data_IF_500030642361
#
_entry.id   IF_500030642361
#
_cell.length_a   1.000
_cell.length_b   1.000
_cell.length_c   1.000
_cell.angle_alpha   90.00
_cell.angle_beta   90.00
_cell.angle_gamma   90.00
#
_symmetry.space_group_name_H-M   'P 1'
#
loop_
_entity.id
_entity.type
_entity.pdbx_description
1 polymer ?
#
# COMPACT_ATOMS: atom_id res chain seq x y z
N UNK A 1 18.47 -61.91 -24.75
CA UNK A 1 19.59 -61.17 -24.62
C UNK A 1 18.27 -60.08 -23.61
N UNK A 2 18.47 -59.45 -22.98
CA UNK A 2 17.15 -58.99 -22.36
C UNK A 2 17.51 -57.04 -22.57
N UNK A 3 16.68 -56.73 -23.12
CA UNK A 3 16.85 -55.07 -23.13
C UNK A 3 16.39 -54.26 -22.50
N UNK A 4 17.60 -53.69 -21.49
CA UNK A 4 17.39 -52.60 -20.16
C UNK A 4 16.81 -51.08 -21.26
N UNK A 5 15.84 -50.75 -21.02
CA UNK A 5 15.60 -49.36 -21.32
C UNK A 5 15.72 -49.17 -20.36
N UNK A 6 16.77 -47.74 -20.16
CA UNK A 6 17.03 -46.92 -19.36
C UNK A 6 16.35 -45.41 -19.54
N UNK A 7 14.83 -45.03 -19.13
CA UNK A 7 14.65 -43.85 -19.02
C UNK A 7 14.78 -42.82 -18.09
N UNK A 8 15.64 -41.98 -18.61
CA UNK A 8 16.25 -40.75 -18.66
C UNK A 8 14.84 -39.64 -17.85
N UNK A 9 14.95 -39.52 -16.89
CA UNK A 9 14.33 -38.41 -16.34
C UNK A 9 14.74 -36.99 -16.12
N UNK A 10 14.55 -36.15 -17.01
CA UNK A 10 14.80 -35.29 -17.17
C UNK A 10 14.24 -33.87 -15.72
N UNK A 11 15.16 -33.73 -15.16
CA UNK A 11 14.79 -32.93 -14.06
C UNK A 11 14.95 -31.70 -14.22
N UNK A 12 13.84 -31.30 -15.09
CA UNK A 12 13.52 -29.43 -15.04
C UNK A 12 13.53 -28.67 -13.84
N UNK A 13 14.77 -28.80 -13.16
CA UNK A 13 14.84 -27.35 -11.94
C UNK A 13 13.96 -26.35 -12.69
N UNK A 14 12.90 -25.95 -12.16
CA UNK A 14 12.70 -24.09 -12.10
C UNK A 14 13.21 -23.52 -11.64
N UNK A 15 14.53 -22.88 -11.93
CA UNK A 15 15.38 -21.89 -11.07
C UNK A 15 14.13 -20.69 -10.95
N UNK A 16 13.40 -20.61 -10.00
CA UNK A 16 12.91 -18.56 -10.16
C UNK A 16 14.39 -18.18 -10.15
N UNK A 17 13.39 -17.01 -11.17
CA UNK A 17 14.43 -15.88 -11.56
C UNK A 17 14.30 -15.08 -10.01
N UNK A 18 15.05 -14.34 -9.75
CA UNK A 18 15.19 -13.36 -8.79
C UNK A 18 14.27 -11.72 -9.35
N UNK A 19 13.03 -11.89 -8.20
CA UNK A 19 12.88 -10.26 -8.76
C UNK A 19 13.60 -9.15 -9.19
N UNK A 20 13.09 -8.26 -9.96
CA UNK A 20 14.06 -7.13 -10.72
C UNK A 20 13.22 -5.67 -9.79
N UNK A 21 14.41 -5.25 -8.79
CA UNK A 21 14.24 -3.81 -8.02
C UNK A 21 14.88 -2.82 -9.07
N UNK A 22 13.69 -1.62 -9.44
CA UNK A 22 14.54 -0.65 -9.68
C UNK A 22 13.88 0.60 -8.95
N UNK A 23 15.02 1.81 -9.64
CA UNK A 23 14.46 3.03 -8.35
C UNK A 23 13.67 4.01 -9.56
N UNK A 24 12.84 4.61 -8.97
CA UNK A 24 12.03 5.56 -10.40
C UNK A 24 11.54 6.71 -9.37
N UNK A 25 11.98 8.13 -10.28
CA UNK A 25 11.86 9.25 -9.48
C UNK A 25 10.27 9.25 -9.56
N UNK A 26 9.20 9.81 -8.96
CA UNK A 26 7.73 10.33 -9.14
C UNK A 26 8.23 11.58 -8.58
N UNK A 27 8.76 12.49 -8.61
CA UNK A 27 9.05 13.61 -8.40
C UNK A 27 9.09 14.20 -7.12
N UNK A 28 9.40 13.00 -5.93
CA UNK A 28 9.99 13.55 -4.62
C UNK A 28 10.95 12.94 -4.43
N UNK A 29 12.15 12.23 -5.16
CA UNK A 29 13.23 11.62 -5.11
C UNK A 29 12.77 9.93 -5.66
N UNK A 30 14.12 9.09 -5.35
CA UNK A 30 13.98 7.75 -5.67
C UNK A 30 12.94 6.30 -4.92
N UNK A 31 12.09 6.43 -5.89
CA UNK A 31 11.15 5.29 -5.06
C UNK A 31 11.67 3.59 -5.38
N UNK A 32 11.81 2.83 -4.64
CA UNK A 32 11.79 1.53 -5.19
C UNK A 32 10.76 0.94 -5.61
N UNK A 33 10.95 0.49 -6.95
CA UNK A 33 9.69 -0.34 -7.76
C UNK A 33 10.18 -2.28 -7.96
N UNK A 34 9.56 -2.47 -7.40
CA UNK A 34 9.71 -4.43 -7.55
C UNK A 34 8.75 -5.16 -8.63
N UNK A 35 9.45 -5.42 -9.48
CA UNK A 35 8.88 -6.27 -10.69
C UNK A 35 9.14 -7.43 -10.48
N UNK A 36 8.63 -8.10 -10.44
CA UNK A 36 8.16 -10.15 -10.37
C UNK A 36 8.74 -10.22 -11.89
N UNK A 37 9.69 -11.22 -11.66
CA UNK A 37 10.07 -12.37 -12.47
C UNK A 37 9.47 -12.99 -13.67
N UNK A 38 7.88 -13.03 -13.21
CA UNK A 38 7.11 -13.35 -14.50
C UNK A 38 5.99 -12.17 -14.77
N UNK A 39 6.62 -10.99 -14.65
CA UNK A 39 5.91 -9.83 -15.21
C UNK A 39 6.26 -10.43 -16.96
N UNK A 40 4.81 -9.96 -17.89
CA UNK A 40 4.72 -9.79 -19.17
C UNK A 40 4.02 -8.71 -19.47
N UNK A 41 4.60 -8.09 -20.36
CA UNK A 41 3.82 -6.82 -20.99
C UNK A 41 2.35 -6.98 -21.95
N UNK A 42 2.52 -8.44 -22.20
CA UNK A 42 1.21 -9.00 -23.05
C UNK A 42 0.36 -9.32 -21.69
N UNK A 43 0.24 -9.15 -20.85
CA UNK A 43 -0.47 -9.30 -19.62
C UNK A 43 -0.87 -8.50 -18.89
N UNK A 44 -2.25 -8.29 -18.56
CA UNK A 44 -2.22 -7.37 -16.71
C UNK A 44 -2.22 -7.86 -15.84
N UNK A 45 -1.19 -7.06 -14.88
CA UNK A 45 -0.59 -7.28 -13.62
C UNK A 45 -1.00 -6.27 -12.48
N UNK A 46 -1.32 -7.11 -11.48
CA UNK A 46 -1.92 -6.01 -9.89
C UNK A 46 -0.39 -5.15 -9.22
N UNK A 47 -0.84 -4.16 -9.30
CA UNK A 47 -0.24 -3.01 -8.33
C UNK A 47 -0.25 -2.67 -7.18
N UNK A 48 0.36 -2.60 -6.30
CA UNK A 48 0.53 -2.83 -4.97
C UNK A 48 1.20 -1.69 -4.02
N UNK A 49 0.44 -0.42 -3.74
CA UNK A 49 1.18 0.45 -3.02
C UNK A 49 1.07 0.60 -1.61
N UNK A 50 2.61 0.36 -1.07
CA UNK A 50 3.02 -0.08 0.42
C UNK A 50 3.16 1.03 0.95
N UNK A 51 2.35 1.65 1.80
CA UNK A 51 2.68 2.84 2.92
C UNK A 51 3.35 2.78 4.04
N UNK A 52 3.89 3.40 4.50
CA UNK A 52 4.84 3.40 5.63
C UNK A 52 3.67 4.22 6.90
N UNK A 53 4.24 3.95 8.38
CA UNK A 53 3.51 4.76 9.27
C UNK A 53 4.83 5.42 9.57
N UNK A 54 3.99 7.15 10.46
CA UNK A 54 4.86 8.06 10.55
C UNK A 54 6.60 7.82 11.45
N UNK A 55 7.27 8.81 10.56
CA UNK A 55 8.78 8.42 10.88
C UNK A 55 9.31 7.41 10.09
N UNK A 56 8.69 6.50 9.36
CA UNK A 56 9.31 5.30 8.70
C UNK A 56 9.67 5.88 7.45
N UNK A 57 9.69 4.82 6.95
CA UNK A 57 10.26 4.66 5.08
C UNK A 57 9.75 3.48 4.39
N UNK A 58 9.77 3.92 3.03
CA UNK A 58 8.69 2.57 2.12
C UNK A 58 9.84 1.17 2.40
N UNK A 59 11.54 1.66 2.35
CA UNK A 59 12.40 0.14 2.37
C UNK A 59 11.86 -0.03 3.60
N UNK A 60 11.70 0.95 4.97
CA UNK A 60 11.71 -0.09 6.23
C UNK A 60 9.88 -0.81 6.24
N UNK A 61 9.42 -0.17 5.85
CA UNK A 61 8.09 -0.79 5.65
C UNK A 61 7.99 -2.30 4.78
N UNK A 62 8.58 -2.21 4.06
CA UNK A 62 9.02 -3.31 3.11
C UNK A 62 9.75 -4.07 3.84
N UNK A 63 10.37 -3.89 4.41
CA UNK A 63 11.54 -4.90 5.12
C UNK A 63 10.62 -5.38 6.41
N UNK A 64 9.55 -4.69 6.96
CA UNK A 64 9.03 -5.03 7.74
C UNK A 64 7.97 -6.24 7.66
N UNK A 65 7.33 -6.09 6.64
CA UNK A 65 6.28 -7.06 5.81
C UNK A 65 6.79 -7.84 4.90
N UNK A 66 7.25 -7.78 4.22
CA UNK A 66 8.30 -8.75 3.47
C UNK A 66 7.24 -8.37 2.25
N UNK A 67 6.66 -7.62 1.60
CA UNK A 67 5.73 -7.53 0.38
C UNK A 67 6.72 -8.17 -1.34
N UNK A 68 7.97 -7.68 -1.32
CA UNK A 68 8.85 -7.21 -2.39
C UNK A 68 9.19 -8.95 -2.21
N UNK A 69 9.66 -9.67 -0.92
CA UNK A 69 9.68 -10.79 -1.04
C UNK A 69 8.77 -11.91 -1.43
N UNK A 70 7.57 -12.04 -2.03
CA UNK A 70 6.09 -12.80 -2.04
C UNK A 70 6.25 -12.27 -4.09
N UNK A 71 6.51 -10.79 -4.31
CA UNK A 71 6.07 -10.37 -5.20
C UNK A 71 5.67 -11.65 -7.12
N UNK A 72 7.14 -12.42 -6.66
CA UNK A 72 7.20 -13.32 -7.83
C UNK A 72 6.44 -14.40 -7.89
N UNK A 73 6.41 -14.67 -6.47
CA UNK A 73 5.28 -15.86 -6.07
C UNK A 73 3.90 -15.61 -6.45
N UNK A 74 3.43 -14.13 -6.17
CA UNK A 74 1.91 -13.41 -6.61
C UNK A 74 1.73 -13.10 -7.71
N UNK A 75 2.72 -13.14 -8.29
CA UNK A 75 3.35 -11.70 -9.94
C UNK A 75 2.52 -10.83 -9.77
N UNK A 76 2.58 -9.48 -8.97
CA UNK A 76 2.34 -8.01 -8.60
C UNK A 76 3.45 -7.11 -8.95
N UNK A 77 3.20 -5.87 -8.92
CA UNK A 77 4.11 -4.99 -9.28
C UNK A 77 4.07 -4.24 -7.71
N UNK A 78 5.34 -3.87 -7.10
CA UNK A 78 5.51 -3.23 -5.83
C UNK A 78 5.69 -2.09 -5.67
N UNK A 79 5.08 -0.94 -5.49
CA UNK A 79 5.92 0.20 -4.98
C UNK A 79 5.84 0.50 -4.20
N UNK A 80 6.67 1.31 -3.51
CA UNK A 80 7.49 1.49 -1.54
C UNK A 80 7.33 3.05 -1.44
N UNK A 81 6.53 3.97 -1.81
CA UNK A 81 7.33 5.16 -1.84
C UNK A 81 7.35 5.59 -0.28
N UNK A 82 8.10 6.72 -0.62
CA UNK A 82 8.43 7.64 0.93
C UNK A 82 7.43 8.35 1.33
N UNK A 83 6.87 9.30 1.76
CA UNK A 83 6.40 10.62 2.53
C UNK A 83 7.14 11.81 2.57
N UNK A 84 6.15 12.47 2.53
CA UNK A 84 6.87 14.07 3.13
C UNK A 84 7.83 13.67 4.54
N UNK A 85 9.05 15.01 4.14
CA UNK A 85 9.22 14.86 5.57
C UNK A 85 9.46 16.28 6.33
N UNK A 86 8.59 16.51 7.68
CA UNK A 86 8.34 17.84 8.15
C UNK A 86 9.54 18.63 8.01
N UNK A 87 9.67 20.09 7.69
CA UNK A 87 10.29 20.88 7.99
C UNK A 87 11.19 21.51 8.94
N UNK A 88 10.38 20.78 10.29
CA UNK A 88 11.30 21.10 11.99
C UNK A 88 10.84 20.17 12.65
N UNK A 89 10.93 19.92 13.97
CA UNK A 89 11.07 19.01 14.82
C UNK A 89 12.35 17.76 14.66
N UNK A 90 11.58 16.78 14.44
CA UNK A 90 11.83 15.75 14.64
C UNK A 90 12.33 15.14 13.18
N UNK A 91 11.93 16.04 11.69
CA UNK A 91 12.15 15.57 10.57
C UNK A 91 11.75 13.97 10.43
N UNK A 92 10.18 13.87 10.67
CA UNK A 92 10.07 12.53 11.06
C UNK A 92 9.17 12.70 8.85
N UNK A 93 9.01 11.37 8.41
CA UNK A 93 8.29 11.26 7.50
C UNK A 93 7.20 10.88 7.93
N UNK A 94 6.07 11.42 6.70
CA UNK A 94 4.38 11.24 6.49
C UNK A 94 3.95 11.54 5.81
N UNK A 95 2.56 10.77 6.12
CA UNK A 95 1.17 11.45 4.80
C UNK A 95 0.48 11.96 5.44
N UNK A 96 -0.06 13.06 4.76
CA UNK A 96 -1.22 13.95 5.03
C UNK A 96 -2.50 12.82 4.72
N UNK A 97 -3.08 12.42 5.59
CA UNK A 97 -3.81 11.56 5.75
C UNK A 97 -4.95 11.90 6.31
N UNK A 98 -6.04 11.61 7.26
CA UNK A 98 -6.98 12.13 7.45
C UNK A 98 -7.22 12.74 8.63
N UNK A 99 -7.99 13.96 9.10
CA UNK A 99 -7.61 15.17 9.92
C UNK A 99 -7.44 15.10 10.93
N UNK A 100 -7.34 13.05 11.65
CA UNK A 100 -6.52 12.92 12.64
C UNK A 100 -5.31 12.42 12.44
N UNK A 101 -4.59 12.39 11.65
CA UNK A 101 -3.27 11.90 11.49
C UNK A 101 -2.35 12.23 10.18
N UNK A 102 -1.53 12.52 9.58
CA UNK A 102 -0.27 12.51 10.87
C UNK A 102 0.21 14.06 10.30
N UNK A 103 -0.64 15.08 9.62
CA UNK A 103 0.15 16.29 9.46
C UNK A 103 0.14 17.43 10.59
N UNK A 104 0.89 17.45 11.12
CA UNK A 104 0.49 18.57 11.85
C UNK A 104 1.29 19.70 11.61
N UNK A 105 1.87 20.21 10.68
CA UNK A 105 2.62 21.47 10.53
C UNK A 105 2.71 21.94 8.92
N UNK A 106 2.32 21.05 8.16
CA UNK A 106 2.68 20.99 6.42
C UNK A 106 1.00 20.99 5.80
N UNK A 107 0.50 21.65 5.85
CA UNK A 107 -1.27 21.60 5.81
C UNK A 107 -1.16 21.64 3.72
N UNK A 108 -0.56 22.09 3.16
CA UNK A 108 -0.22 22.34 1.88
C UNK A 108 -0.05 20.93 1.26
N UNK A 109 0.70 20.07 1.95
CA UNK A 109 1.11 18.94 1.32
C UNK A 109 0.10 18.01 0.52
N UNK A 110 -0.25 17.60 -0.22
CA UNK A 110 -0.89 17.04 -1.69
C UNK A 110 -0.74 15.15 -1.62
N UNK A 111 -0.40 14.33 -0.42
CA UNK A 111 -0.69 13.23 -1.04
C UNK A 111 -1.47 12.66 -1.66
N UNK A 112 -2.44 12.49 -1.66
CA UNK A 112 -3.39 12.47 -3.14
C UNK A 112 -2.67 12.43 -4.11
N UNK A 113 -2.41 13.73 -4.33
CA UNK A 113 -2.20 13.57 -5.89
C UNK A 113 -0.78 13.17 -5.88
N UNK A 114 0.46 13.23 -4.92
CA UNK A 114 1.37 12.41 -5.32
C UNK A 114 1.14 10.59 -5.69
N UNK A 115 0.42 10.02 -4.66
CA UNK A 115 0.35 8.51 -4.88
C UNK A 115 -0.62 8.14 -6.13
N UNK A 116 -1.49 9.02 -6.22
CA UNK A 116 -2.25 8.94 -8.21
C UNK A 116 -1.33 9.44 -8.93
N UNK A 117 -0.55 9.86 -8.48
CA UNK A 117 0.61 10.16 -9.92
C UNK A 117 1.51 8.81 -9.87
N UNK A 118 1.87 8.42 -8.76
CA UNK A 118 2.32 7.21 -8.64
C UNK A 118 1.93 6.18 -9.70
N UNK A 119 0.80 5.73 -9.02
CA UNK A 119 -0.49 5.04 -10.14
C UNK A 119 -0.75 4.99 -11.48
N UNK A 120 -0.61 6.41 -11.98
CA UNK A 120 -1.12 6.67 -13.49
C UNK A 120 0.95 6.23 -14.06
N UNK A 121 1.44 6.84 -13.71
CA UNK A 121 2.78 6.23 -14.05
C UNK A 121 3.28 5.04 -14.05
N UNK A 122 3.00 4.28 -13.23
CA UNK A 122 3.04 2.84 -13.41
C UNK A 122 1.92 2.29 -14.29
N UNK A 123 0.82 2.71 -14.45
CA UNK A 123 0.25 2.33 -15.80
C UNK A 123 0.50 3.06 -17.32
N UNK A 124 1.18 4.35 -17.22
CA UNK A 124 1.98 4.29 -18.48
C UNK A 124 2.82 3.28 -18.68
N UNK A 125 3.87 2.79 -17.96
CA UNK A 125 4.90 2.40 -18.20
C UNK A 125 4.85 0.14 -17.72
N UNK A 126 3.98 0.42 -17.28
CA UNK A 126 3.20 -1.15 -17.15
C UNK A 126 2.15 -1.48 -17.74
N UNK A 127 2.01 -3.05 -17.95
CA UNK A 127 0.66 -3.50 -18.54
C UNK A 127 -0.17 -3.76 -16.95
N UNK A 128 -0.50 -2.84 -16.16
CA UNK A 128 -1.86 -2.72 -14.82
C UNK A 128 -2.79 -2.87 -15.22
N UNK A 129 -3.35 -4.09 -14.16
CA UNK A 129 -4.80 -4.04 -14.30
C UNK A 129 -5.75 -3.41 -13.46
N UNK A 130 -6.07 -2.16 -14.37
CA UNK A 130 -6.63 -1.13 -13.71
C UNK A 130 -7.89 -1.41 -12.79
N UNK A 131 -8.61 -2.49 -12.16
CA UNK A 131 -9.42 -3.23 -11.22
C UNK A 131 -8.25 -3.87 -10.50
N UNK A 132 -7.51 -4.32 -10.49
CA UNK A 132 -6.16 -4.79 -9.11
C UNK A 132 -5.38 -3.73 -8.74
N UNK A 133 -5.74 -2.50 -8.72
CA UNK A 133 -4.59 -1.66 -7.80
C UNK A 133 -5.40 -1.88 -5.89
N UNK A 134 -4.01 -1.83 -5.68
CA UNK A 134 -4.13 -1.98 -4.00
C UNK A 134 -3.25 -1.06 -3.18
N UNK A 135 -3.73 -0.78 -1.85
CA UNK A 135 -3.07 0.18 -1.17
C UNK A 135 -2.70 -0.89 0.10
N UNK A 136 -1.73 -1.39 1.17
CA UNK A 136 -1.49 -1.79 1.97
C UNK A 136 -0.64 -0.41 3.03
N UNK A 137 -1.09 -0.18 4.19
CA UNK A 137 -1.02 0.87 4.76
C UNK A 137 -0.68 0.33 6.25
N UNK A 138 0.30 1.17 7.30
CA UNK A 138 0.85 0.91 8.34
C UNK A 138 0.65 1.73 8.91
N UNK A 139 -0.01 1.61 10.25
CA UNK A 139 -0.55 3.27 10.73
C UNK A 139 -0.67 4.78 10.25
N UNK A 140 -0.12 5.60 10.11
CA UNK A 140 -0.09 6.69 9.38
C UNK A 140 -0.58 5.89 7.97
N UNK A 141 0.09 5.38 7.12
CA UNK A 141 -0.16 4.47 6.04
C UNK A 141 -1.73 3.87 6.05
N UNK A 142 -2.04 3.47 6.82
CA UNK A 142 -3.21 3.36 7.03
C UNK A 142 -4.50 4.21 7.17
N UNK A 143 -4.18 5.40 7.38
CA UNK A 143 -5.02 6.25 7.50
C UNK A 143 -4.78 6.77 6.14
N UNK A 144 -3.51 6.80 5.24
CA UNK A 144 -3.46 7.26 4.24
C UNK A 144 -4.75 6.72 2.90
N UNK A 145 -4.21 5.42 3.02
CA UNK A 145 -5.14 4.28 2.82
C UNK A 145 -6.27 4.56 2.42
N UNK A 146 -7.03 4.34 3.37
CA UNK A 146 -8.56 5.15 3.87
C UNK A 146 -8.70 6.52 3.01
N UNK A 147 -7.66 7.81 2.87
CA UNK A 147 -8.03 8.79 2.89
C UNK A 147 -7.90 8.99 0.87
N UNK A 148 -6.67 7.69 0.38
CA UNK A 148 -6.57 7.96 -0.89
C UNK A 148 -7.84 7.02 -1.98
N UNK A 149 -8.31 5.97 -0.74
CA UNK A 149 -9.41 5.22 -1.26
C UNK A 149 -10.55 5.58 -1.64
N UNK A 150 -10.95 6.65 -0.19
CA UNK A 150 -12.22 7.56 -0.44
C UNK A 150 -12.24 8.48 -1.56
N UNK A 151 -11.32 9.02 -1.95
CA UNK A 151 -11.25 10.18 -2.58
C UNK A 151 -10.87 9.56 -3.99
N UNK A 152 -10.57 8.51 -4.54
CA UNK A 152 -10.41 8.09 -6.11
C UNK A 152 -10.51 6.32 -6.07
N UNK A 153 -12.20 5.75 -5.42
CA UNK A 153 -12.52 4.47 -5.59
C UNK A 153 -12.88 4.26 -6.71
N UNK A 154 -12.77 4.99 -8.07
CA UNK A 154 -12.58 4.11 -9.15
C UNK A 154 -11.75 3.70 -9.63
N UNK A 155 -10.53 3.89 -8.91
CA UNK A 155 -9.00 3.35 -9.62
C UNK A 155 -8.60 2.34 -8.22
N UNK A 156 -9.07 2.86 -7.00
CA UNK A 156 -8.34 1.57 -5.89
C UNK A 156 -9.59 0.31 -5.22
N UNK A 157 -8.95 -0.57 -5.61
CA UNK A 157 -10.38 -1.87 -5.89
C UNK A 157 -10.14 -2.78 -4.35
N UNK A 158 -8.95 -1.98 -3.36
CA UNK A 158 -9.37 -2.92 -2.24
C UNK A 158 -7.63 -2.02 -1.57
N UNK A 159 -7.89 -1.69 0.33
CA UNK A 159 -7.39 -1.59 0.97
C UNK A 159 -7.05 -2.53 2.06
N UNK A 160 -5.62 -2.34 2.52
CA UNK A 160 -5.53 -3.20 3.94
C UNK A 160 -4.94 -2.06 4.96
N UNK A 161 -5.53 -2.01 6.15
CA UNK A 161 -4.93 -0.83 6.73
C UNK A 161 -4.59 -1.63 8.20
N UNK A 162 -3.70 -1.85 8.38
CA UNK A 162 -2.53 -2.11 9.48
C UNK A 162 -2.66 -1.17 10.53
N UNK A 163 -3.09 -1.14 11.54
CA UNK A 163 -3.56 -0.10 13.02
C UNK A 163 -3.44 1.12 12.67
N UNK A 164 -4.80 1.52 11.23
CA UNK A 164 -4.52 3.23 10.82
C UNK A 164 -6.44 3.16 11.21
N UNK A 165 -6.79 3.99 10.97
CA UNK A 165 -8.52 4.50 11.01
C UNK A 165 -8.89 5.11 9.73
N UNK A 166 -10.11 5.08 9.31
CA UNK A 166 -10.94 5.91 8.43
C UNK A 166 -11.07 7.31 8.94
N UNK A 167 -12.44 8.14 8.83
CA UNK A 167 -12.63 9.46 9.05
C UNK A 167 -12.96 9.39 10.00
N UNK A 168 -13.37 10.21 11.08
CA UNK A 168 -13.84 10.50 12.25
C UNK A 168 -15.64 11.03 11.56
N UNK A 169 -15.73 11.87 10.87
CA UNK A 169 -16.11 12.28 10.04
C UNK A 169 -17.35 11.53 9.03
N UNK A 170 -18.40 11.34 9.03
CA UNK A 170 -19.68 10.34 8.46
C UNK A 170 -19.96 11.55 7.20
N UNK A 171 -19.27 10.69 5.93
CA UNK A 171 -18.92 11.13 4.82
C UNK A 171 -20.18 10.56 3.69
N UNK A 172 -20.67 11.23 2.68
CA UNK A 172 -21.38 10.36 1.41
C UNK A 172 -20.31 9.56 0.93
N UNK A 173 -20.77 8.82 0.20
CA UNK A 173 -20.45 7.37 0.09
C UNK A 173 -19.61 7.71 -1.06
N UNK A 174 -18.59 6.81 -1.24
CA UNK A 174 -17.85 7.26 -2.28
C UNK A 174 -18.24 6.27 -3.80
N UNK A 175 -18.11 6.98 -4.66
CA UNK A 175 -18.98 6.39 -6.11
C UNK A 175 -18.80 4.97 -6.55
N UNK A 176 -17.89 4.03 -6.13
CA UNK A 176 -17.11 3.12 -6.15
C UNK A 176 -17.23 1.91 -4.76
N UNK A 177 -17.58 0.91 -4.87
CA UNK A 177 -17.12 0.31 -3.65
C UNK A 177 -15.48 -0.48 -3.52
N UNK A 178 -14.66 -0.13 -2.16
CA UNK A 178 -13.66 -0.56 -2.07
C UNK A 178 -13.49 -1.42 -1.00
N UNK A 179 -12.79 -2.39 -1.30
CA UNK A 179 -12.82 -3.55 0.01
C UNK A 179 -11.58 -3.19 0.91
N UNK A 180 -12.52 -3.26 2.11
CA UNK A 180 -11.29 -3.20 3.09
C UNK A 180 -11.33 -4.05 3.76
N UNK A 181 -9.75 -4.58 4.51
CA UNK A 181 -9.03 -5.29 5.11
C UNK A 181 -8.72 -4.63 6.48
N UNK A 182 -9.14 -4.07 7.82
CA UNK A 182 -8.76 -3.86 8.61
C UNK A 182 -7.66 -4.99 9.32
N UNK A 183 -6.43 -4.51 9.92
CA UNK A 183 -5.77 -5.21 11.11
C UNK A 183 -5.61 -4.44 12.17
N UNK A 184 -5.96 -5.29 13.35
CA UNK A 184 -5.78 -4.11 14.27
C UNK A 184 -5.01 -4.60 15.77
N UNK A 185 -4.55 -4.22 16.42
CA UNK A 185 -4.23 -5.00 17.93
C UNK A 185 -5.04 -4.06 18.83
N UNK A 186 -5.67 -5.29 19.83
CA UNK A 186 -6.97 -5.03 20.82
C UNK A 186 -6.13 -4.27 21.86
N UNK A 187 -5.00 -4.40 21.93
CA UNK A 187 -4.25 -3.60 23.06
C UNK A 187 -3.01 -2.50 22.76
N UNK A 188 -3.69 -2.17 21.50
CA UNK A 188 -2.51 -0.91 20.75
C UNK A 188 -3.00 0.61 21.71
N UNK A 189 -2.21 1.01 21.83
CA UNK A 189 -1.26 2.30 22.59
C UNK A 189 -1.39 3.15 22.63
N UNK A 190 -0.78 3.70 21.12
CA UNK A 190 -1.14 4.34 20.35
C UNK A 190 -2.05 4.84 19.23
N UNK A 191 -2.86 3.85 18.25
CA UNK A 191 -3.86 3.81 17.65
C UNK A 191 -4.60 2.96 18.49
N UNK A 192 -5.38 3.15 19.29
CA UNK A 192 -6.72 2.58 19.53
C UNK A 192 -7.20 1.69 19.03
N UNK A 193 -7.86 0.69 19.66
CA UNK A 193 -8.88 -0.25 18.79
C UNK A 193 -9.99 0.06 18.61
N UNK A 194 -10.45 0.81 19.91
CA UNK A 194 -12.06 1.13 20.09
C UNK A 194 -12.41 3.00 19.86
N UNK A 195 -11.42 3.02 18.95
CA UNK A 195 -10.85 4.58 18.37
C UNK A 195 -10.35 5.79 19.48
N UNK A 196 -9.98 7.08 19.60
CA UNK A 196 -9.83 7.91 20.50
C UNK A 196 -9.23 9.17 19.35
N UNK A 197 -8.02 10.11 19.94
CA UNK A 197 -7.86 11.77 19.34
C UNK A 197 -6.41 11.21 19.52
N UNK A 198 -6.01 12.06 18.32
CA UNK A 198 -4.54 12.68 18.23
C UNK A 198 -4.72 13.89 18.26
N UNK A 199 -3.72 14.87 19.35
CA UNK A 199 -3.53 16.28 19.23
C UNK A 199 -5.05 17.11 19.35
N UNK A 200 -6.43 16.13 19.83
CA UNK A 200 -7.34 16.76 19.56
C UNK A 200 -8.46 16.25 18.30
N UNK A 201 -7.62 15.95 17.18
CA UNK A 201 -8.43 15.04 16.18
C UNK A 201 -8.89 13.90 16.16
N UNK A 202 -10.58 13.75 16.36
CA UNK A 202 -10.98 12.06 16.40
C UNK A 202 -10.64 11.41 15.64
N UNK A 203 -10.55 10.00 15.80
CA UNK A 203 -10.76 8.61 14.83
C UNK A 203 -11.03 7.58 15.14
N UNK A 204 -11.69 6.96 14.37
CA UNK A 204 -12.68 6.31 14.92
C UNK A 204 -12.29 5.00 14.85
N UNK A 205 -12.93 3.90 15.79
CA UNK A 205 -12.36 2.50 16.06
C UNK A 205 -12.29 1.49 15.23
N UNK A 206 -11.18 0.27 15.10
CA UNK A 206 -11.16 -0.17 13.89
C UNK A 206 -12.51 -0.98 13.50
N UNK A 207 -13.20 -1.35 14.66
CA UNK A 207 -14.77 -2.02 13.73
C UNK A 207 -15.50 -0.84 13.02
N UNK A 208 -15.30 0.62 14.23
CA UNK A 208 -16.49 1.49 13.27
C UNK A 208 -15.82 2.12 11.81
N UNK A 209 -14.17 1.76 11.75
CA UNK A 209 -13.79 2.17 10.28
C UNK A 209 -14.53 1.48 9.26
N UNK A 210 -14.43 -0.52 9.54
CA UNK A 210 -15.04 -1.07 8.61
C UNK A 210 -16.32 -1.29 8.75
N UNK A 211 -17.42 -0.55 9.51
CA UNK A 211 -18.53 -0.42 9.87
C UNK A 211 -19.17 0.05 8.74
N UNK A 212 -18.41 1.86 8.78
CA UNK A 212 -18.45 3.21 7.48
C UNK A 212 -18.34 2.33 6.39
N UNK A 213 -17.56 1.43 5.99
CA UNK A 213 -17.11 1.21 4.65
C UNK A 213 -17.78 0.01 4.21
N UNK A 214 -18.37 -0.64 5.35
CA UNK A 214 -19.33 -1.62 4.69
C UNK A 214 -20.94 -1.31 4.35
N UNK A 215 -21.27 0.05 4.49
CA UNK A 215 -22.73 0.70 4.56
C UNK A 215 -22.29 1.80 3.39
N UNK A 216 -21.09 2.10 2.96
CA UNK A 216 -21.33 2.49 1.51
C UNK A 216 -21.20 1.49 -0.05
#
# INVERSE_FOLDING_TARGET
MKRYHFVTALLCTLLSLPSFSQNTDFGRGEVPVTIPSGYNSAEETPLIILLHGYGSTGERQDSYLGFSRIANKYNFLLVTPTGTRESSGRQATFWNATSACCNFQEPSIDDNAYLMGIIERMKEEYNIDSNRVYLVGHSNGGFMSYQLAYNNSETIAAIVSLAGASHADKRESPEHAVHVLQIHGTDDSTIRYEGGDIQGNDYPGANESVSQWAEY
#
